data_IF_910062121933
#
_entry.id   IF_910062121933
#
_cell.length_a   1.000
_cell.length_b   1.000
_cell.length_c   1.000
_cell.angle_alpha   90.00
_cell.angle_beta   90.00
_cell.angle_gamma   90.00
#
_symmetry.space_group_name_H-M   'P 1'
#
loop_
_entity.id
_entity.type
_entity.pdbx_description
1 polymer ?
#
# COMPACT_ATOMS: atom_id res chain seq x y z
N UNK A 1 -7.89 21.00 -2.92
CA UNK A 1 -8.34 21.77 -4.02
C UNK A 1 -9.62 20.96 -4.66
N UNK A 2 -10.57 21.22 -4.59
CA UNK A 2 -11.52 20.27 -5.58
C UNK A 2 -11.34 20.83 -7.14
N UNK A 3 -10.67 20.07 -7.88
CA UNK A 3 -10.25 20.15 -9.11
C UNK A 3 -11.23 19.25 -9.50
N UNK A 4 -12.03 19.85 -10.78
CA UNK A 4 -12.65 18.23 -11.34
C UNK A 4 -12.17 18.06 -12.76
N UNK A 5 -11.91 17.29 -13.50
CA UNK A 5 -11.66 16.52 -14.90
C UNK A 5 -12.49 15.49 -15.27
N UNK A 6 -12.53 16.11 -16.46
CA UNK A 6 -13.20 14.96 -17.42
C UNK A 6 -12.76 13.91 -17.37
N UNK A 7 -14.02 12.39 -17.78
CA UNK A 7 -13.87 11.24 -17.51
C UNK A 7 -13.18 10.98 -19.01
N UNK A 8 -11.99 10.30 -19.72
CA UNK A 8 -11.86 9.95 -20.45
C UNK A 8 -11.62 8.75 -20.67
N UNK A 9 -11.71 7.79 -21.93
CA UNK A 9 -11.63 6.31 -22.33
C UNK A 9 -10.30 6.37 -22.20
N UNK A 10 -9.88 5.06 -21.92
CA UNK A 10 -8.26 4.45 -21.70
C UNK A 10 -7.70 4.33 -22.87
N UNK A 11 -6.94 4.88 -23.23
CA UNK A 11 -5.93 5.08 -24.73
C UNK A 11 -4.75 4.24 -23.93
N UNK A 12 -4.40 3.15 -23.10
CA UNK A 12 -3.35 3.26 -22.79
C UNK A 12 -2.96 1.58 -22.93
N UNK A 13 -1.88 1.11 -23.48
CA UNK A 13 -1.42 -0.61 -23.29
C UNK A 13 -1.19 -1.09 -22.37
N UNK A 14 -1.78 -1.07 -21.19
CA UNK A 14 -1.31 -1.23 -20.24
C UNK A 14 -1.62 -3.12 -19.66
N UNK A 15 -2.85 -3.74 -19.41
CA UNK A 15 -2.72 -4.59 -19.11
C UNK A 15 -4.42 -5.54 -19.82
N UNK A 16 -4.52 -6.11 -19.91
CA UNK A 16 -5.69 -7.08 -19.81
C UNK A 16 -6.99 -6.85 -18.39
N UNK A 17 -6.04 -6.35 -17.63
CA UNK A 17 -6.90 -5.78 -16.74
C UNK A 17 -7.92 -5.07 -17.03
N UNK A 18 -7.64 -4.09 -17.59
CA UNK A 18 -8.40 -3.24 -18.11
C UNK A 18 -10.32 -3.24 -18.27
N UNK A 19 -10.14 -4.30 -18.95
CA UNK A 19 -11.40 -4.68 -19.03
C UNK A 19 -12.75 -5.17 -17.80
N UNK A 20 -11.87 -5.77 -16.92
CA UNK A 20 -12.01 -6.37 -15.57
C UNK A 20 -12.33 -5.32 -14.83
N UNK A 21 -11.63 -4.04 -14.70
CA UNK A 21 -11.67 -3.10 -14.12
C UNK A 21 -12.88 -2.07 -14.18
N UNK A 22 -12.84 -1.82 -15.49
CA UNK A 22 -14.01 -0.96 -16.34
C UNK A 22 -15.55 -1.05 -15.73
N UNK A 23 -15.70 -3.17 -15.61
CA UNK A 23 -16.65 -3.63 -14.96
C UNK A 23 -17.06 -3.11 -13.22
N UNK A 24 -15.22 -3.56 -12.19
CA UNK A 24 -15.45 -3.60 -11.27
C UNK A 24 -15.91 -2.29 -10.17
N UNK A 25 -15.03 -1.18 -11.31
CA UNK A 25 -15.05 0.26 -11.12
C UNK A 25 -15.54 1.19 -10.73
N UNK A 26 -16.36 1.30 -12.31
CA UNK A 26 -16.86 2.14 -12.72
C UNK A 26 -17.56 3.06 -12.60
N UNK A 27 -18.31 2.20 -11.76
CA UNK A 27 -19.59 3.05 -10.77
C UNK A 27 -19.72 3.88 -9.66
N UNK A 28 -18.05 3.71 -8.90
CA UNK A 28 -18.06 3.90 -7.53
C UNK A 28 -17.40 5.95 -7.50
N UNK A 29 -17.13 6.41 -8.49
CA UNK A 29 -17.00 7.54 -8.68
C UNK A 29 -18.23 8.27 -9.13
N UNK A 30 -18.75 9.67 -8.09
CA UNK A 30 -19.93 10.04 -8.66
C UNK A 30 -19.35 10.78 -10.02
N UNK A 31 -20.54 10.48 -11.07
CA UNK A 31 -20.31 11.21 -11.94
C UNK A 31 -21.06 12.44 -12.34
N UNK A 32 -20.67 13.80 -12.57
CA UNK A 32 -21.03 15.14 -12.77
C UNK A 32 -20.78 15.30 -14.25
N UNK A 33 -22.10 14.62 -15.16
CA UNK A 33 -21.90 14.91 -16.25
C UNK A 33 -20.42 14.62 -17.43
N UNK A 34 -20.07 13.46 -16.70
CA UNK A 34 -18.79 12.95 -17.39
C UNK A 34 -17.60 13.56 -16.47
N UNK A 35 -17.74 14.37 -15.45
CA UNK A 35 -16.93 15.30 -14.68
C UNK A 35 -16.59 14.41 -13.23
N UNK A 36 -15.34 14.20 -12.68
CA UNK A 36 -15.28 13.59 -11.50
C UNK A 36 -14.42 14.61 -10.82
N UNK A 37 -14.27 14.57 -9.21
CA UNK A 37 -13.39 15.44 -8.19
C UNK A 37 -12.13 14.57 -8.54
N UNK A 38 -10.98 15.11 -8.91
CA UNK A 38 -9.79 14.55 -9.09
C UNK A 38 -9.30 14.02 -6.97
N UNK A 39 -9.49 14.17 -6.37
CA UNK A 39 -9.63 13.37 -5.19
C UNK A 39 -10.64 11.85 -4.70
N UNK A 40 -11.44 12.29 -5.78
CA UNK A 40 -12.56 10.73 -5.57
C UNK A 40 -11.79 9.91 -6.46
N UNK A 41 -11.23 10.49 -7.77
CA UNK A 41 -9.92 9.47 -8.91
C UNK A 41 -9.28 9.14 -7.14
N UNK A 42 -8.41 9.87 -6.77
CA UNK A 42 -7.56 9.29 -5.83
C UNK A 42 -7.80 8.20 -4.57
N UNK A 43 -8.97 8.63 -4.32
CA UNK A 43 -9.62 7.85 -3.42
C UNK A 43 -10.28 6.41 -3.82
N UNK A 44 -10.75 6.26 -4.74
CA UNK A 44 -11.67 5.21 -5.42
C UNK A 44 -10.74 4.37 -5.97
N UNK A 45 -9.50 4.74 -6.80
CA UNK A 45 -8.81 4.28 -7.70
C UNK A 45 -7.71 3.46 -7.32
N UNK A 46 -6.84 3.90 -5.88
CA UNK A 46 -6.08 3.47 -4.73
C UNK A 46 -6.00 1.86 -4.28
N UNK A 47 -7.09 1.22 -4.53
CA UNK A 47 -7.45 0.05 -4.34
C UNK A 47 -7.52 -0.94 -5.36
N UNK A 48 -7.46 -0.63 -6.91
CA UNK A 48 -7.47 -0.78 -8.17
C UNK A 48 -5.96 -2.14 -8.38
N UNK A 49 -4.91 -1.95 -7.54
CA UNK A 49 -4.48 -3.24 -7.91
C UNK A 49 -4.51 -4.07 -7.17
N UNK A 50 -5.06 -4.20 -5.93
CA UNK A 50 -5.72 -5.32 -5.15
C UNK A 50 -7.02 -5.86 -5.86
N UNK A 51 -7.67 -5.26 -6.45
CA UNK A 51 -8.53 -5.83 -7.46
C UNK A 51 -8.33 -6.61 -8.65
N UNK A 52 -6.79 -6.90 -9.06
CA UNK A 52 -5.89 -7.52 -10.50
C UNK A 52 -5.96 -6.82 -11.29
N UNK A 53 -5.86 -5.16 -11.30
CA UNK A 53 -6.09 -4.95 -12.17
C UNK A 53 -4.56 -4.73 -13.18
N UNK A 54 -3.94 -4.57 -11.75
CA UNK A 54 -2.40 -5.26 -12.42
C UNK A 54 -1.87 -6.35 -12.94
N UNK A 55 -2.45 -7.25 -12.93
CA UNK A 55 -2.33 -8.98 -13.26
C UNK A 55 -1.60 -8.93 -14.67
N UNK A 56 -2.05 -7.84 -15.41
CA UNK A 56 -0.80 -7.83 -17.17
C UNK A 56 0.61 -7.10 -16.67
N UNK A 57 1.10 -6.92 -15.48
CA UNK A 57 2.19 -6.29 -15.57
C UNK A 57 3.23 -7.49 -15.24
N UNK A 58 3.99 -7.68 -16.24
CA UNK A 58 5.30 -7.88 -16.26
C UNK A 58 6.61 -7.44 -15.69
N UNK A 59 6.58 -7.22 -13.95
CA UNK A 59 7.27 -6.40 -13.82
C UNK A 59 8.96 -7.42 -13.53
N UNK A 60 8.57 -8.56 -13.18
CA UNK A 60 9.61 -10.11 -12.92
C UNK A 60 9.36 -11.02 -13.44
N UNK A 61 10.73 -11.85 -13.74
CA UNK A 61 10.32 -13.30 -14.42
C UNK A 61 9.80 -14.17 -13.40
N UNK A 62 10.07 -13.95 -11.59
CA UNK A 62 9.64 -14.56 -10.54
C UNK A 62 8.28 -14.63 -10.75
N UNK A 63 7.47 -13.87 -11.48
CA UNK A 63 5.50 -13.98 -11.49
C UNK A 63 5.77 -15.42 -12.23
N UNK A 64 6.31 -15.74 -13.14
CA UNK A 64 6.28 -16.89 -14.27
C UNK A 64 6.46 -18.28 -13.32
N UNK A 65 7.03 -17.97 -12.08
CA UNK A 65 7.83 -19.31 -11.83
C UNK A 65 6.35 -19.85 -10.74
N UNK A 66 6.31 -21.85 -10.88
CA UNK A 66 5.02 -22.33 -10.09
C UNK A 66 5.41 -22.01 -9.22
N UNK A 67 4.27 -22.10 -7.71
CA UNK A 67 4.02 -21.98 -6.66
C UNK A 67 4.44 -20.39 -6.08
N UNK A 68 4.94 -19.09 -7.26
CA UNK A 68 5.35 -17.73 -7.00
C UNK A 68 3.94 -17.39 -6.76
N UNK A 69 3.43 -16.13 -6.17
CA UNK A 69 2.13 -16.03 -5.50
C UNK A 69 2.90 -14.05 -6.57
N UNK A 70 2.54 -14.21 -7.40
CA UNK A 70 2.27 -13.47 -8.72
C UNK A 70 1.67 -11.49 -8.31
N UNK A 71 0.82 -11.59 -7.50
CA UNK A 71 0.60 -10.51 -6.80
C UNK A 71 1.43 -10.27 -6.00
N UNK A 72 2.09 -10.99 -4.77
CA UNK A 72 2.84 -10.58 -4.19
C UNK A 72 4.36 -10.34 -4.46
N UNK A 73 4.86 -10.79 -5.78
CA UNK A 73 5.59 -10.15 -6.28
C UNK A 73 5.73 -8.67 -6.85
N UNK A 74 4.72 -7.95 -7.15
CA UNK A 74 4.28 -6.82 -7.86
C UNK A 74 4.04 -5.80 -6.56
N UNK A 75 3.47 -6.62 -5.57
CA UNK A 75 3.08 -5.69 -4.10
C UNK A 75 3.77 -5.76 -2.85
N UNK A 76 4.95 -6.27 -2.82
CA UNK A 76 5.65 -6.62 -2.30
C UNK A 76 7.59 -6.16 -2.42
N UNK A 77 8.19 -6.08 -1.40
CA UNK A 77 9.75 -5.91 -1.42
C UNK A 77 10.34 -6.49 0.07
N UNK A 78 10.24 -8.11 -0.33
CA UNK A 78 10.82 -8.36 1.39
C UNK A 78 12.29 -8.69 1.39
N UNK A 79 12.69 -8.45 2.25
CA UNK A 79 13.98 -8.58 2.57
C UNK A 79 14.44 -9.58 3.32
N UNK A 80 14.88 -10.84 2.76
CA UNK A 80 15.56 -11.66 3.41
C UNK A 80 17.29 -11.81 3.68
N UNK A 81 17.93 -11.48 5.21
CA UNK A 81 19.48 -11.39 5.29
C UNK A 81 19.04 -9.67 4.15
N UNK A 82 20.38 -9.73 3.45
CA UNK A 82 20.51 -8.61 2.75
C UNK A 82 20.22 -8.95 1.62
N UNK A 83 18.87 -9.67 1.08
CA UNK A 83 18.95 -9.74 -0.73
C UNK A 83 17.59 -8.89 -0.43
N UNK A 84 16.83 -8.21 -1.47
CA UNK A 84 15.66 -7.90 -1.39
C UNK A 84 15.00 -8.69 -2.56
N UNK A 85 14.00 -9.31 -1.96
CA UNK A 85 12.87 -9.75 -3.20
C UNK A 85 12.11 -9.64 -3.81
N UNK A 86 11.09 -9.61 -4.45
CA UNK A 86 10.13 -9.08 -5.37
C UNK A 86 10.63 -7.61 -5.89
N UNK A 87 9.13 -7.04 -5.79
CA UNK A 87 9.56 -5.60 -7.01
C UNK A 87 8.14 -4.76 -7.13
N UNK A 88 7.69 -4.78 -5.46
CA UNK A 88 6.79 -3.50 -5.55
C UNK A 88 7.00 -2.01 -5.71
N UNK A 89 8.42 -1.85 -5.39
CA UNK A 89 9.01 -0.31 -5.82
C UNK A 89 9.03 -0.35 -7.39
N UNK A 90 9.22 -1.10 -8.31
CA UNK A 90 8.93 -1.26 -9.76
C UNK A 90 7.61 -0.77 -10.35
N UNK A 91 6.36 -1.49 -9.28
CA UNK A 91 5.46 -0.83 -9.66
C UNK A 91 4.92 0.16 -9.36
N UNK A 92 5.59 0.64 -8.09
CA UNK A 92 5.23 2.27 -7.81
C UNK A 92 5.97 2.75 -9.10
N UNK A 93 7.47 3.13 -9.42
CA UNK A 93 7.52 3.26 -10.42
C UNK A 93 7.09 3.61 -11.82
N UNK A 94 6.55 2.63 -12.11
CA UNK A 94 5.58 2.14 -13.49
C UNK A 94 4.67 2.92 -13.49
N UNK A 95 3.74 3.04 -12.81
CA UNK A 95 2.75 3.74 -13.10
C UNK A 95 2.95 5.16 -12.26
N UNK A 96 3.78 5.93 -11.50
CA UNK A 96 4.35 7.66 -11.19
C UNK A 96 4.68 7.50 -12.92
N UNK A 97 5.30 6.82 -13.73
CA UNK A 97 6.06 7.35 -15.00
C UNK A 97 4.41 7.25 -15.79
N UNK A 98 3.94 6.25 -15.80
CA UNK A 98 1.89 6.10 -16.80
C UNK A 98 1.31 7.51 -16.12
N UNK A 99 1.54 8.00 -15.29
CA UNK A 99 0.97 9.34 -14.34
C UNK A 99 1.35 10.26 -14.98
N UNK A 100 2.72 10.24 -15.06
CA UNK A 100 3.34 11.64 -15.92
C UNK A 100 3.20 11.49 -16.98
N UNK A 101 2.90 10.31 -17.94
CA UNK A 101 2.68 10.31 -19.86
C UNK A 101 0.99 10.72 -20.12
N UNK A 102 0.64 10.23 -18.73
CA UNK A 102 -0.86 10.59 -19.04
C UNK A 102 -1.26 12.17 -18.63
N UNK A 103 -0.79 12.74 -17.71
CA UNK A 103 -0.82 14.51 -17.76
C UNK A 103 0.01 14.94 -19.00
N UNK A 104 1.51 14.79 -20.07
CA UNK A 104 1.96 14.93 -20.90
C UNK A 104 0.89 14.97 -22.19
N UNK A 105 -0.32 14.02 -21.89
CA UNK A 105 -0.95 14.01 -23.45
C UNK A 105 -2.45 14.82 -22.89
N UNK A 106 -2.52 15.77 -21.59
CA UNK A 106 -3.60 16.21 -21.28
C UNK A 106 -4.73 15.59 -20.69
N UNK A 107 -4.28 14.13 -20.65
CA UNK A 107 -5.26 13.53 -20.21
C UNK A 107 -4.75 13.40 -18.51
N UNK A 108 -5.84 14.14 -17.78
CA UNK A 108 -5.78 14.42 -16.28
C UNK A 108 -6.33 13.20 -16.05
N UNK A 109 -7.59 12.37 -16.35
CA UNK A 109 -8.38 11.65 -15.72
C UNK A 109 -7.30 10.75 -15.17
N UNK A 110 -6.65 10.09 -16.45
CA UNK A 110 -5.49 8.94 -16.37
C UNK A 110 -4.56 8.93 -15.43
N UNK A 111 -4.11 10.36 -15.48
CA UNK A 111 -2.73 11.19 -15.09
C UNK A 111 -3.10 10.97 -13.56
N UNK A 112 -4.55 11.25 -12.79
CA UNK A 112 -5.20 11.06 -11.42
C UNK A 112 -4.95 9.40 -11.18
N UNK A 113 -5.76 9.21 -12.01
CA UNK A 113 -6.10 7.77 -11.53
C UNK A 113 -4.50 6.56 -11.70
N UNK A 114 -3.63 6.69 -12.47
CA UNK A 114 -2.30 6.36 -12.09
C UNK A 114 -1.44 6.52 -11.25
N UNK A 115 -1.71 7.83 -10.54
CA UNK A 115 -1.07 8.27 -9.67
C UNK A 115 -1.60 7.28 -8.52
N UNK A 116 -3.29 7.34 -8.18
CA UNK A 116 -3.57 6.46 -7.45
C UNK A 116 -3.09 5.42 -7.00
N UNK A 117 -2.90 4.27 -8.51
CA UNK A 117 -2.23 3.06 -8.84
C UNK A 117 -1.01 3.23 -7.69
N UNK A 118 0.26 4.22 -8.20
CA UNK A 118 1.18 4.48 -7.90
C UNK A 118 1.29 4.80 -6.36
N UNK A 119 0.14 5.53 -5.84
CA UNK A 119 -0.08 6.03 -4.07
C UNK A 119 -0.37 4.27 -3.46
N UNK A 120 -1.34 3.49 -3.89
CA UNK A 120 -1.30 2.14 -3.45
C UNK A 120 0.21 0.95 -2.94
N UNK A 121 1.02 1.59 -3.94
CA UNK A 121 1.77 0.13 -4.39
C UNK A 121 3.27 1.31 -3.04
N UNK A 122 3.07 2.72 -2.90
CA UNK A 122 3.91 3.30 -1.50
C UNK A 122 3.36 3.15 -0.30
N UNK A 123 1.99 2.68 -0.24
CA UNK A 123 1.43 2.47 1.00
C UNK A 123 1.82 0.58 1.35
N UNK A 124 1.51 -0.06 0.14
CA UNK A 124 2.36 -1.54 0.12
C UNK A 124 3.92 -1.49 1.17
N UNK A 125 4.21 -0.63 0.52
CA UNK A 125 6.06 -0.60 1.05
C UNK A 125 6.31 0.47 2.08
N UNK A 126 5.02 0.75 2.85
CA UNK A 126 4.68 1.54 4.24
C UNK A 126 4.20 0.14 5.31
N UNK A 127 4.17 -0.49 4.70
CA UNK A 127 3.56 -1.90 5.85
C UNK A 127 4.73 -2.85 5.97
N UNK A 128 4.66 -3.50 7.22
CA UNK A 128 6.45 -3.64 7.85
C UNK A 128 6.26 -5.28 6.96
N UNK A 129 5.13 -6.05 6.82
CA UNK A 129 4.98 -7.26 6.24
C UNK A 129 5.26 -7.12 4.82
N UNK A 130 5.09 -6.06 4.47
CA UNK A 130 5.14 -6.10 2.83
C UNK A 130 6.90 -5.85 2.65
N UNK A 131 7.91 -5.46 3.31
CA UNK A 131 9.01 -5.63 3.74
C UNK A 131 9.98 -6.27 4.42
N UNK A 132 9.45 -7.17 5.01
CA UNK A 132 10.58 -7.84 6.18
C UNK A 132 9.25 -9.56 6.20
N UNK A 133 9.96 -10.70 6.44
CA UNK A 133 9.90 -11.96 7.30
C UNK A 133 10.57 -12.11 8.48
N UNK A 134 9.86 -12.69 9.41
CA UNK A 134 10.33 -13.26 10.31
C UNK A 134 11.57 -14.22 10.46
N UNK A 135 12.79 -13.91 10.31
CA UNK A 135 14.10 -14.65 10.14
C UNK A 135 14.43 -15.40 11.01
N UNK A 136 14.38 -14.99 12.39
CA UNK A 136 15.14 -15.55 13.48
C UNK A 136 15.18 -17.11 13.91
N UNK A 137 16.45 -17.58 13.11
CA UNK A 137 16.59 -18.69 13.25
C UNK A 137 15.58 -19.73 12.90
N UNK A 138 14.61 -19.32 11.53
CA UNK A 138 13.88 -19.94 10.89
C UNK A 138 13.85 -20.00 9.84
N UNK A 139 14.86 -19.39 8.75
CA UNK A 139 14.58 -19.35 7.45
C UNK A 139 14.10 -20.36 6.29
N UNK A 140 14.39 -21.78 7.29
CA UNK A 140 13.82 -23.13 6.85
C UNK A 140 12.83 -23.08 7.18
N UNK A 141 12.64 -22.29 7.98
CA UNK A 141 10.45 -22.47 8.26
C UNK A 141 9.78 -21.90 7.42
N UNK A 142 9.85 -20.87 6.48
CA UNK A 142 9.40 -20.15 5.00
C UNK A 142 8.95 -21.30 4.07
N UNK A 143 9.14 -22.98 4.48
CA UNK A 143 9.29 -23.85 3.65
C UNK A 143 7.49 -24.73 4.22
N UNK A 144 7.71 -24.57 5.38
CA UNK A 144 6.38 -25.22 5.96
C UNK A 144 5.33 -24.07 5.46
N UNK A 145 4.36 -24.79 5.33
CA UNK A 145 3.09 -24.32 4.25
C UNK A 145 2.29 -24.21 5.99
N UNK A 146 2.46 -24.33 7.20
CA UNK A 146 1.37 -24.47 8.28
C UNK A 146 1.99 -22.78 8.78
N UNK A 147 3.87 -22.71 8.78
CA UNK A 147 3.98 -21.48 8.67
C UNK A 147 3.96 -20.33 7.57
N UNK A 148 4.27 -20.64 6.52
CA UNK A 148 3.56 -19.55 5.66
C UNK A 148 1.87 -18.66 5.91
N UNK A 149 1.33 -19.77 6.53
CA UNK A 149 0.14 -19.49 6.61
C UNK A 149 0.04 -19.00 7.73
N UNK A 150 0.30 -18.77 9.02
CA UNK A 150 0.71 -18.17 10.13
C UNK A 150 1.70 -16.82 9.93
N UNK A 151 2.58 -16.84 9.25
CA UNK A 151 2.95 -15.04 8.62
C UNK A 151 2.01 -14.77 7.93
N UNK A 152 0.77 -15.47 7.11
CA UNK A 152 0.05 -14.63 6.35
C UNK A 152 -1.32 -14.09 7.20
N UNK A 153 -1.73 -15.05 8.46
CA UNK A 153 -2.34 -14.50 9.21
C UNK A 153 -2.04 -13.17 10.54
N UNK A 154 -0.91 -13.17 10.59
CA UNK A 154 0.19 -12.02 10.72
C UNK A 154 0.06 -10.96 10.38
N UNK A 155 0.29 -10.87 8.81
CA UNK A 155 -0.14 -9.97 7.93
C UNK A 155 -1.17 -9.28 8.07
N UNK A 156 -2.32 -10.05 7.84
CA UNK A 156 -3.55 -9.98 7.74
C UNK A 156 -4.23 -9.06 9.33
N UNK A 157 -3.80 -9.62 9.98
CA UNK A 157 -4.34 -9.07 11.60
C UNK A 157 -3.36 -7.26 11.80
N UNK A 158 -2.43 -7.40 11.25
CA UNK A 158 -1.93 -5.98 11.09
C UNK A 158 -2.53 -4.90 10.22
N UNK A 159 -2.94 -5.31 9.09
CA UNK A 159 -3.77 -4.83 7.79
C UNK A 159 -5.37 -4.46 8.80
N UNK A 160 -5.89 -5.68 9.38
CA UNK A 160 -7.46 -5.72 10.12
C UNK A 160 -7.17 -4.76 11.65
N UNK A 161 -5.99 -3.92 12.10
CA UNK A 161 -5.82 -3.50 13.41
C UNK A 161 -5.55 -2.01 12.59
N UNK A 162 -5.20 -1.68 11.62
CA UNK A 162 -5.22 -0.21 10.68
C UNK A 162 -6.78 -0.07 10.53
N UNK A 163 -7.44 -1.36 10.11
CA UNK A 163 -8.71 -0.63 9.75
C UNK A 163 -9.55 -0.98 10.83
N UNK A 164 -9.44 -1.37 12.26
CA UNK A 164 -9.83 -1.22 13.27
C UNK A 164 -9.82 0.39 14.32
N UNK A 165 -8.43 0.58 13.96
CA UNK A 165 -8.30 2.49 14.36
C UNK A 165 -8.87 3.35 13.94
N UNK A 166 -9.45 2.82 12.29
CA UNK A 166 -10.12 3.93 11.78
C UNK A 166 -11.65 3.54 12.13
N UNK A 167 -12.03 2.65 12.43
CA UNK A 167 -13.13 2.10 12.61
C UNK A 167 -13.46 2.68 13.88
N UNK A 168 -12.58 2.88 14.88
CA UNK A 168 -13.16 3.39 16.38
C UNK A 168 -12.84 5.22 15.82
N UNK A 169 -12.67 5.33 14.75
CA UNK A 169 -11.92 6.99 14.32
C UNK A 169 -10.82 7.15 15.63
N UNK A 170 -9.94 6.35 15.55
CA UNK A 170 -8.27 6.68 16.72
C UNK A 170 -7.93 8.09 16.71
N UNK A 171 -7.83 9.18 17.39
CA UNK A 171 -7.49 10.40 16.75
C UNK A 171 -6.21 10.76 16.93
N UNK A 172 -5.37 9.92 17.38
CA UNK A 172 -3.67 9.84 17.35
C UNK A 172 -3.26 9.36 15.82
N UNK A 173 -4.28 8.23 15.51
CA UNK A 173 -3.65 7.68 13.42
C UNK A 173 -4.39 8.97 13.23
N UNK A 174 -5.77 9.79 13.21
CA UNK A 174 -5.93 10.58 12.24
C UNK A 174 -4.69 11.91 12.35
N UNK A 175 -4.49 12.11 13.62
CA UNK A 175 -3.48 13.12 13.55
C UNK A 175 -2.02 12.95 13.04
N UNK A 176 -1.77 11.65 13.03
CA UNK A 176 0.07 11.29 12.55
C UNK A 176 -0.61 11.16 10.71
N UNK A 177 -1.98 11.33 10.19
CA UNK A 177 -2.10 11.67 8.68
C UNK A 177 -2.33 12.69 8.50
N UNK A 178 -3.24 13.19 9.09
CA UNK A 178 -3.38 15.09 8.59
C UNK A 178 -2.31 15.94 9.62
N UNK A 179 -1.61 16.28 10.71
CA UNK A 179 -0.34 16.95 10.73
C UNK A 179 0.65 16.23 11.06
N UNK A 180 1.14 15.24 10.34
CA UNK A 180 3.15 15.13 9.85
C UNK A 180 3.04 15.89 9.13
N UNK A 181 3.87 16.93 9.32
CA UNK A 181 4.46 18.14 8.10
C UNK A 181 5.13 17.32 7.21
N UNK A 182 5.07 17.37 5.82
CA UNK A 182 5.63 17.34 4.78
C UNK A 182 7.62 16.68 5.16
N UNK A 183 7.58 15.37 4.40
CA UNK A 183 9.46 14.94 4.67
C UNK A 183 9.80 15.01 3.53
N UNK A 184 11.10 15.83 3.44
CA UNK A 184 11.57 15.92 2.06
C UNK A 184 12.71 14.71 1.42
N UNK A 185 11.89 14.30 0.24
CA UNK A 185 12.81 13.57 -0.51
C UNK A 185 13.86 13.93 -2.15
N UNK A 186 14.60 13.58 -2.34
CA UNK A 186 15.34 14.14 -3.33
C UNK A 186 14.34 13.84 -5.18
N UNK A 187 13.80 11.93 -4.60
CA UNK A 187 13.52 11.87 -5.71
C UNK A 187 12.77 10.71 -5.17
N UNK A 188 12.24 9.88 -6.56
CA UNK A 188 10.98 8.41 -6.03
C UNK A 188 11.84 7.42 -5.49
N UNK A 189 13.23 6.98 -5.66
CA UNK A 189 13.88 6.43 -5.35
C UNK A 189 13.97 6.94 -3.79
N UNK A 190 14.46 7.87 -3.53
CA UNK A 190 15.03 8.66 -2.14
C UNK A 190 13.50 8.03 -1.09
N UNK A 191 12.56 8.42 -1.71
CA UNK A 191 10.91 8.32 -1.16
C UNK A 191 10.71 6.53 -0.66
N UNK A 192 11.02 6.17 -1.64
CA UNK A 192 11.15 4.75 -1.70
C UNK A 192 11.63 3.84 -0.41
N UNK A 193 12.86 4.26 -0.91
CA UNK A 193 14.34 3.90 0.21
C UNK A 193 13.55 4.40 1.37
N UNK A 194 13.70 5.28 2.05
CA UNK A 194 13.48 5.98 3.31
C UNK A 194 12.08 5.49 3.94
N UNK A 195 10.81 5.46 2.96
CA UNK A 195 9.46 4.74 3.75
C UNK A 195 9.99 3.57 3.81
N UNK A 196 10.54 2.54 3.03
CA UNK A 196 10.67 0.74 3.34
C UNK A 196 11.77 0.98 4.36
N UNK A 197 12.92 1.56 4.26
CA UNK A 197 13.93 1.43 5.70
C UNK A 197 13.43 1.61 6.65
N UNK A 198 12.18 2.73 7.03
CA UNK A 198 11.63 2.89 8.25
C UNK A 198 10.26 1.83 8.42
N UNK A 199 9.73 1.36 7.63
CA UNK A 199 9.17 0.50 7.98
C UNK A 199 10.01 -0.93 8.16
N UNK A 200 10.59 -1.41 7.42
CA UNK A 200 11.97 -2.71 8.02
C UNK A 200 12.35 -2.62 9.29
N UNK A 201 12.66 -1.51 9.94
CA UNK A 201 13.11 -1.09 11.27
C UNK A 201 11.52 -1.27 12.25
N UNK A 202 10.63 -0.96 12.09
CA UNK A 202 9.50 -1.40 13.01
C UNK A 202 9.14 -2.62 13.12
N UNK A 203 9.13 -3.57 11.87
CA UNK A 203 9.09 -4.74 11.49
C UNK A 203 8.37 -5.64 12.75
N UNK A 204 10.10 -5.67 13.78
CA UNK A 204 10.06 -6.55 15.04
C UNK A 204 8.94 -6.47 15.83
N UNK A 205 9.02 -4.88 16.23
CA UNK A 205 7.99 -4.54 17.12
C UNK A 205 6.77 -4.75 16.80
N UNK A 206 6.61 -4.62 15.33
CA UNK A 206 4.88 -4.98 15.37
C UNK A 206 4.72 -6.60 15.07
N UNK A 207 5.27 -7.46 14.55
CA UNK A 207 5.70 -8.63 14.30
C UNK A 207 5.40 -9.09 16.29
N UNK A 208 6.37 -8.86 17.11
CA UNK A 208 6.14 -9.47 18.39
C UNK A 208 4.57 -8.90 19.24
N UNK A 209 4.95 -7.94 18.97
CA UNK A 209 3.23 -7.52 19.32
C UNK A 209 1.90 -8.02 18.66
N UNK A 210 2.02 -8.55 17.80
CA UNK A 210 0.76 -9.18 17.22
C UNK A 210 0.63 -10.39 17.79
N UNK A 211 2.19 -11.51 17.85
CA UNK A 211 2.15 -12.51 17.75
C UNK A 211 1.57 -12.28 19.68
N UNK A 212 2.41 -11.57 20.71
CA UNK A 212 2.07 -11.46 21.82
C UNK A 212 0.34 -11.42 21.99
N UNK A 213 -0.09 -10.69 21.28
CA UNK A 213 -1.75 -10.68 21.70
C UNK A 213 -1.93 -11.65 20.82
N UNK A 214 -2.26 -12.14 19.88
CA UNK A 214 -2.78 -13.22 19.12
C UNK A 214 -2.29 -14.39 18.55
N UNK A 215 -1.14 -15.04 19.11
CA UNK A 215 -0.42 -16.32 18.93
C UNK A 215 -1.09 -17.58 18.29
N UNK A 216 -2.04 -17.85 19.95
CA UNK A 216 -2.82 -18.99 20.03
C UNK A 216 -3.89 -18.53 18.81
N UNK A 217 -4.58 -17.74 18.71
CA UNK A 217 -5.64 -17.53 17.66
C UNK A 217 -5.32 -17.32 16.25
N UNK A 218 -3.68 -17.24 15.82
CA UNK A 218 -3.23 -16.83 14.16
C UNK A 218 -3.11 -18.46 14.06
N UNK A 219 -2.32 -19.03 15.03
CA UNK A 219 -2.39 -20.90 14.46
C UNK A 219 -3.22 -21.58 14.10
N UNK A 220 -4.94 -21.17 14.74
CA UNK A 220 -6.17 -21.50 14.23
C UNK A 220 -6.67 -21.08 13.48
N UNK A 221 -7.05 -19.93 13.26
CA UNK A 221 -7.77 -18.63 12.44
C UNK A 221 -7.57 -17.15 11.69
N UNK A 222 -7.54 -16.43 11.22
CA UNK A 222 -7.25 -15.09 11.27
C UNK A 222 -7.82 -14.65 12.55
N UNK A 223 -7.39 -13.01 13.09
CA UNK A 223 -8.06 -12.16 13.83
C UNK A 223 -9.46 -11.79 12.83
N UNK A 224 -10.41 -11.41 14.05
CA UNK A 224 -11.27 -9.90 13.88
C UNK A 224 -11.02 -9.43 14.44
N UNK A 225 -12.29 -8.40 14.47
CA UNK A 225 -12.04 -7.05 14.84
C UNK A 225 -12.46 -6.83 16.22
N UNK A 226 -13.36 -8.02 16.74
CA UNK A 226 -13.96 -8.74 18.32
C UNK A 226 -12.57 -9.07 18.93
N UNK A 227 -11.66 -9.00 18.69
CA UNK A 227 -10.51 -10.04 19.15
C UNK A 227 -9.53 -8.53 19.74
N UNK A 228 -9.61 -7.52 18.88
CA UNK A 228 -8.88 -6.07 18.81
C UNK A 228 -9.56 -5.40 19.93
N UNK A 229 -11.44 -5.35 20.03
CA UNK A 229 -11.88 -4.41 21.00
C UNK A 229 -11.70 -5.35 21.96
N UNK A 230 -11.52 -6.51 22.31
CA UNK A 230 -11.36 -7.31 23.71
C UNK A 230 -9.84 -6.99 24.43
N UNK A 231 -8.82 -6.87 23.35
CA UNK A 231 -7.51 -6.57 23.94
C UNK A 231 -7.64 -5.22 23.90
N UNK A 232 -8.14 -3.92 23.52
CA UNK A 232 -7.84 -2.80 23.83
C UNK A 232 -8.83 -2.22 25.06
N UNK A 233 -10.14 -2.81 25.30
CA UNK A 233 -10.48 -3.15 26.61
C UNK A 233 -9.73 -3.32 27.68
N UNK A 234 -8.64 -4.18 27.66
CA UNK A 234 -7.67 -4.16 28.45
C UNK A 234 -5.99 -3.41 28.67
N UNK A 235 -6.32 -2.38 27.78
CA UNK A 235 -5.18 -2.19 27.58
C UNK A 235 -3.92 -2.44 26.90
N UNK A 236 -4.05 -3.50 26.02
CA UNK A 236 -2.79 -4.43 25.89
C UNK A 236 -2.40 -3.68 24.39
N UNK A 237 -2.86 -3.21 23.45
CA UNK A 237 -2.72 -2.17 22.00
C UNK A 237 -1.78 -1.67 22.30
N UNK A 238 -1.30 -0.90 23.52
CA UNK A 238 -0.98 0.94 23.52
C UNK A 238 0.68 0.58 22.70
N UNK A 239 1.61 -0.76 23.05
CA UNK A 239 2.85 -0.48 22.07
C UNK A 239 2.47 -0.69 20.46
N UNK A 240 1.43 -1.21 19.96
CA UNK A 240 0.80 -1.93 18.85
C UNK A 240 0.42 -0.65 18.10
N UNK A 241 -0.03 0.31 18.94
CA UNK A 241 -0.93 1.63 18.98
C UNK A 241 0.16 2.91 17.95
N UNK A 242 1.08 2.61 19.36
CA UNK A 242 2.37 3.69 19.17
C UNK A 242 3.23 3.45 17.63
N UNK A 243 3.96 1.84 17.57
CA UNK A 243 4.32 1.61 17.18
C UNK A 243 4.05 1.89 15.50
N UNK A 244 2.39 1.73 15.31
CA UNK A 244 1.39 2.24 13.99
C UNK A 244 1.63 3.67 13.73
N UNK A 245 1.46 4.67 14.71
CA UNK A 245 1.55 5.85 14.68
C UNK A 245 2.70 6.58 14.07
N UNK A 246 3.72 5.90 14.58
CA UNK A 246 4.94 6.21 13.64
C UNK A 246 5.59 5.68 12.32
N UNK A 247 4.96 4.37 12.32
CA UNK A 247 4.43 3.91 10.44
C UNK A 247 3.47 4.62 9.55
N UNK A 248 2.72 5.24 9.85
CA UNK A 248 1.62 6.56 9.59
C UNK A 248 2.25 7.32 9.23
N UNK A 249 2.84 7.55 10.16
CA UNK A 249 3.26 9.59 10.08
C UNK A 249 5.05 9.34 9.19
N UNK A 250 5.21 8.47 9.22
CA UNK A 250 6.77 8.67 8.01
C UNK A 250 5.77 8.33 6.68
N UNK A 251 5.19 7.43 6.36
CA UNK A 251 4.49 7.25 4.97
C UNK A 251 3.48 8.81 4.89
N UNK A 252 2.83 9.36 5.86
CA UNK A 252 2.34 10.69 5.23
C UNK A 252 3.10 11.81 5.18
N UNK A 253 4.08 12.13 5.91
CA UNK A 253 5.01 12.70 5.79
C UNK A 253 5.69 12.69 4.35
N UNK A 254 6.30 11.46 4.30
CA UNK A 254 7.16 11.30 2.71
C UNK A 254 5.93 11.43 1.27
N UNK A 255 4.77 10.80 1.58
CA UNK A 255 3.98 10.94 0.40
C UNK A 255 3.15 12.26 0.52
N UNK A 256 2.69 13.22 1.50
CA UNK A 256 2.68 14.73 1.02
C UNK A 256 3.84 15.15 0.73
N UNK A 257 4.78 15.24 0.87
CA UNK A 257 6.32 15.42 0.20
C UNK A 257 5.73 15.38 -1.68
N UNK A 258 5.64 14.12 -1.46
CA UNK A 258 5.90 13.18 -3.19
C UNK A 258 5.00 13.85 -3.70
N UNK A 259 3.88 14.15 -3.43
CA UNK A 259 2.68 14.50 -4.26
C UNK A 259 2.55 15.70 -4.70
N UNK A 260 2.79 16.79 -3.23
CA UNK A 260 3.38 18.39 -3.93
C UNK A 260 4.55 18.38 -4.59
N UNK A 261 5.40 17.95 -5.32
CA UNK A 261 6.13 17.67 -5.75
C UNK A 261 6.04 17.63 -6.73
N UNK A 262 5.25 16.06 -7.18
CA UNK A 262 4.34 15.63 -8.38
C UNK A 262 3.96 16.40 -9.17
N UNK A 263 2.86 16.91 -8.31
CA UNK A 263 1.81 18.00 -9.01
C UNK A 263 2.65 19.43 -9.19
N UNK A 264 3.21 19.37 -9.05
CA UNK A 264 3.95 21.25 -9.59
C UNK A 264 4.83 20.41 -10.82
N UNK A 265 5.56 19.23 -10.79
CA UNK A 265 6.30 18.59 -11.99
C UNK A 265 5.44 18.49 -13.05
N UNK A 266 4.08 18.32 -12.73
CA UNK A 266 3.00 17.96 -14.06
C UNK A 266 2.28 19.31 -14.52
N UNK A 267 2.64 20.05 -13.91
CA UNK A 267 2.06 21.38 -13.93
C UNK A 267 3.05 22.31 -15.03
N UNK A 268 3.94 21.83 -14.90
CA UNK A 268 5.09 22.52 -15.82
C UNK A 268 5.46 21.09 -17.13
N UNK A 269 4.72 20.23 -17.30
CA UNK A 269 4.54 20.33 -18.21
C UNK A 269 3.54 20.07 -19.84
N UNK A 270 2.33 21.06 -18.68
CA UNK A 270 1.45 21.51 -19.61
C UNK A 270 1.58 23.40 -19.77
#
# INVERSE_FOLDING_TARGET
MNKYVRITEYQYNESRAYNLMKTVVGDWCEDLDGWVATWQILKTYSCEPDMGMDEGLAISPLQFFPGVDSHVVRHAKIRIFNLDLFQGDESFYYFVRMSKIAFSRDDKYWGYRFLARALHYIEDLSQPYHNKIDTDDKVLQVLDANYRHFLRRCHYAYDLFLAYLFNINDRKLLDAIENTPPIPCKDEKELVKKVREFSISKFEIVHDEIKRLFKDILWKRKVKMEDFQIADAKGQLEVLKEVTYQVISNFAGHTKYFLRKFMKEVRELN
#
